data_IF_259538550206
#
_entry.id   IF_259538550206
#
_cell.length_a   1.000
_cell.length_b   1.000
_cell.length_c   1.000
_cell.angle_alpha   90.00
_cell.angle_beta   90.00
_cell.angle_gamma   90.00
#
_symmetry.space_group_name_H-M   'P 1'
#
loop_
_entity.id
_entity.type
_entity.pdbx_description
1 polymer ?
#
# COMPACT_ATOMS: atom_id res chain seq x y z
N UNK A 1 -5.35 -7.47 17.26
CA UNK A 1 -5.75 -7.10 15.84
C UNK A 1 -7.18 -6.23 15.61
N UNK A 2 -8.14 -6.99 16.58
CA UNK A 2 -9.60 -5.82 16.27
C UNK A 2 -9.36 -4.46 16.59
N UNK A 3 -8.43 -3.80 17.43
CA UNK A 3 -8.49 -3.11 17.77
C UNK A 3 -7.59 -2.22 16.14
N UNK A 4 -6.46 -2.65 15.75
CA UNK A 4 -5.64 -2.35 14.57
C UNK A 4 -6.64 -1.98 13.72
N UNK A 5 -7.28 -2.76 13.19
CA UNK A 5 -8.54 -3.14 12.20
C UNK A 5 -8.95 -1.91 12.23
N UNK A 6 -10.00 -1.67 13.40
CA UNK A 6 -10.50 -0.07 13.92
C UNK A 6 -10.28 0.74 13.72
N UNK A 7 -8.76 0.98 13.98
CA UNK A 7 -7.94 1.96 13.80
C UNK A 7 -7.71 2.45 11.93
N UNK A 8 -7.76 1.67 11.02
CA UNK A 8 -8.31 1.81 9.63
C UNK A 8 -6.69 0.57 9.22
N UNK A 9 -5.79 0.55 9.77
CA UNK A 9 -4.87 -0.09 8.73
C UNK A 9 -3.96 -1.54 9.87
N UNK A 10 -3.42 -2.29 9.41
CA UNK A 10 -2.18 -3.02 10.12
C UNK A 10 -1.59 -4.01 9.23
N UNK A 11 -0.27 -4.04 9.67
CA UNK A 11 0.36 -4.94 9.02
C UNK A 11 -0.27 -6.37 8.83
N UNK A 12 -0.54 -6.91 7.88
CA UNK A 12 -0.35 -8.43 7.47
C UNK A 12 0.95 -9.65 7.68
N UNK A 13 1.83 -8.71 7.01
CA UNK A 13 3.19 -9.00 7.28
C UNK A 13 4.28 -7.88 7.36
N UNK A 14 4.29 -7.97 8.63
CA UNK A 14 5.51 -6.95 9.64
C UNK A 14 6.53 -6.64 8.46
N UNK A 15 6.94 -5.75 8.05
CA UNK A 15 8.26 -5.55 7.75
C UNK A 15 9.20 -5.42 8.03
N UNK A 16 10.68 -6.11 7.61
CA UNK A 16 12.11 -6.35 8.61
C UNK A 16 12.46 -5.06 8.68
N UNK A 17 13.64 -4.78 9.74
CA UNK A 17 13.97 -3.56 10.20
C UNK A 17 14.80 -2.45 9.07
N UNK A 18 14.82 -3.30 7.78
CA UNK A 18 15.62 -2.53 6.86
C UNK A 18 14.95 -2.36 5.28
N UNK A 19 13.30 -2.66 5.29
CA UNK A 19 12.59 -3.30 4.51
C UNK A 19 12.94 -1.79 3.24
N UNK A 20 13.00 -1.86 2.02
CA UNK A 20 13.07 -0.78 1.44
C UNK A 20 11.93 -0.72 0.62
N UNK A 21 10.91 -1.42 0.61
CA UNK A 21 9.61 -1.78 0.32
C UNK A 21 8.81 -2.24 1.09
N UNK A 22 6.94 -2.01 0.64
CA UNK A 22 5.75 -2.24 1.17
C UNK A 22 4.54 -2.26 0.31
N UNK A 23 3.99 -3.11 0.67
CA UNK A 23 2.93 -2.97 -0.29
C UNK A 23 1.52 -2.54 0.75
N UNK A 24 0.84 -1.85 0.28
CA UNK A 24 -0.52 -1.04 0.75
C UNK A 24 -1.87 -1.57 0.25
N UNK A 25 -2.14 -2.30 0.63
CA UNK A 25 -3.56 -2.45 -0.41
C UNK A 25 -5.15 -2.49 0.53
N UNK A 26 -6.30 -2.11 -0.32
CA UNK A 26 -7.59 -2.30 0.38
C UNK A 26 -8.06 -2.68 -0.44
N UNK A 27 -9.62 -2.92 0.39
CA UNK A 27 -10.41 -3.78 -0.50
C UNK A 27 -10.53 -4.92 -1.78
N UNK A 28 -11.03 -5.16 -2.45
CA UNK A 28 -11.65 -6.81 -2.71
C UNK A 28 -10.47 -7.23 -4.15
N UNK A 29 -8.91 -6.24 -4.50
CA UNK A 29 -7.32 -6.79 -4.54
C UNK A 29 -6.89 -7.65 -3.50
N UNK A 30 -6.85 -7.58 -2.34
CA UNK A 30 -6.47 -8.28 -1.45
C UNK A 30 -6.32 -9.82 -1.55
N UNK A 31 -5.91 -11.03 -2.70
CA UNK A 31 -6.12 -11.86 -2.98
C UNK A 31 -4.55 -11.67 -3.80
N UNK A 32 -4.58 -10.52 -4.98
CA UNK A 32 -3.75 -10.13 -5.64
C UNK A 32 -2.76 -9.32 -5.22
N UNK A 33 -2.43 -9.14 -4.27
CA UNK A 33 -1.84 -8.12 -3.32
C UNK A 33 -0.66 -9.19 -2.38
N UNK A 34 -1.77 -9.66 -1.96
CA UNK A 34 -1.16 -11.31 -0.85
C UNK A 34 -0.01 -12.24 -1.71
N UNK A 35 -0.76 -12.48 -3.14
CA UNK A 35 0.20 -13.28 -3.86
C UNK A 35 1.53 -12.52 -4.09
N UNK A 36 1.72 -11.21 -5.40
CA UNK A 36 2.41 -10.34 -5.28
C UNK A 36 3.39 -9.98 -4.08
N UNK A 37 2.82 -9.97 -2.58
CA UNK A 37 3.93 -10.00 -1.77
C UNK A 37 4.60 -11.53 -1.56
N UNK A 38 3.86 -12.40 -1.27
CA UNK A 38 4.49 -13.57 -1.52
C UNK A 38 5.74 -14.19 -2.42
N UNK A 39 5.69 -13.97 -3.55
CA UNK A 39 6.47 -13.68 -4.70
C UNK A 39 7.40 -12.70 -4.59
N UNK A 40 7.17 -11.86 -4.25
CA UNK A 40 8.17 -11.00 -4.09
C UNK A 40 9.08 -10.65 -2.47
N UNK A 41 8.36 -11.68 -1.70
CA UNK A 41 9.19 -12.28 -0.67
C UNK A 41 10.22 -13.06 -0.56
N UNK A 42 10.73 -13.84 -2.29
CA UNK A 42 10.97 -14.71 -2.42
C UNK A 42 12.45 -13.93 -2.60
N UNK A 43 12.86 -12.80 -3.23
CA UNK A 43 13.83 -12.05 -3.40
C UNK A 43 13.84 -10.74 -2.02
N UNK A 44 12.94 -10.29 -1.99
CA UNK A 44 12.91 -9.36 -0.86
C UNK A 44 12.26 -9.65 0.24
N UNK A 45 12.46 -10.65 1.37
CA UNK A 45 11.99 -11.18 2.69
C UNK A 45 11.60 -10.18 3.53
N UNK A 46 12.33 -9.01 3.14
CA UNK A 46 11.82 -7.57 4.25
C UNK A 46 10.99 -6.88 4.11
N UNK A 47 10.53 -7.08 2.88
CA UNK A 47 9.25 -6.35 2.30
C UNK A 47 7.50 -6.49 3.33
N UNK A 48 7.27 -5.29 3.31
CA UNK A 48 5.83 -5.33 4.19
C UNK A 48 4.88 -5.58 3.69
N UNK A 49 3.65 -6.03 4.11
CA UNK A 49 2.24 -5.97 3.50
C UNK A 49 1.65 -5.15 4.51
N UNK A 50 1.20 -4.19 3.92
CA UNK A 50 -0.22 -3.26 4.94
C UNK A 50 -1.63 -3.61 4.40
N UNK A 51 -2.56 -4.09 5.30
CA UNK A 51 -4.36 -4.20 4.67
C UNK A 51 -4.66 -3.09 5.52
N UNK A 52 -5.35 -1.91 4.67
CA UNK A 52 -6.10 -0.87 4.68
C UNK A 52 -7.03 -1.61 5.02
N UNK A 53 -8.19 -1.11 6.16
CA UNK A 53 -9.32 -1.47 6.28
C UNK A 53 -10.30 -0.45 5.99
N UNK A 54 -9.86 0.87 6.47
CA UNK A 54 -10.53 2.20 6.02
C UNK A 54 -9.97 3.15 5.90
N UNK A 55 -9.30 3.26 4.43
CA UNK A 55 -8.85 4.71 4.30
C UNK A 55 -9.39 6.09 4.56
N UNK A 56 -10.62 6.16 4.43
CA UNK A 56 -10.63 7.45 5.38
C UNK A 56 -10.91 7.51 6.61
N UNK A 57 -11.00 6.06 7.54
CA UNK A 57 -10.29 6.78 9.15
C UNK A 57 -9.20 7.03 9.15
N UNK A 58 -8.31 6.21 8.33
CA UNK A 58 -6.98 6.80 8.71
C UNK A 58 -6.02 7.63 8.08
N UNK A 59 -7.37 8.50 7.02
CA UNK A 59 -6.76 9.86 6.96
C UNK A 59 -7.13 10.88 7.46
N UNK A 60 -8.27 11.02 8.08
CA UNK A 60 -8.46 11.61 8.80
C UNK A 60 -7.67 11.63 10.62
N UNK A 61 -7.41 10.41 10.70
CA UNK A 61 -6.70 10.31 12.05
C UNK A 61 -5.05 10.64 12.14
N UNK A 62 -4.21 10.60 10.70
CA UNK A 62 -3.06 11.45 10.20
C UNK A 62 -3.30 12.81 9.97
N UNK A 63 -4.73 13.50 9.59
CA UNK A 63 -5.08 15.00 9.63
C UNK A 63 -4.91 15.27 10.82
N UNK A 64 -5.83 15.03 11.29
CA UNK A 64 -6.09 15.32 13.09
C UNK A 64 -4.53 15.38 14.10
N UNK A 65 -3.77 14.24 13.58
CA UNK A 65 -2.86 14.10 14.46
C UNK A 65 -1.62 15.25 13.96
N UNK A 66 -1.55 15.22 12.55
CA UNK A 66 -1.04 16.85 12.18
C UNK A 66 -1.32 18.25 13.03
N UNK A 67 -2.35 18.43 13.04
CA UNK A 67 -3.19 19.56 13.69
C UNK A 67 -2.90 19.60 15.00
N UNK A 68 -2.61 18.52 16.28
CA UNK A 68 -2.56 18.34 17.66
C UNK A 68 -1.06 18.25 17.67
N UNK A 69 -0.35 18.55 16.94
CA UNK A 69 0.81 18.19 17.17
C UNK A 69 1.13 16.64 17.86
N UNK A 70 0.66 15.61 17.52
CA UNK A 70 0.92 14.63 18.03
C UNK A 70 1.30 13.27 17.06
N UNK A 71 1.23 11.96 16.89
CA UNK A 71 1.53 10.96 16.38
C UNK A 71 0.52 10.05 15.79
N UNK A 72 0.04 10.41 14.71
CA UNK A 72 -1.27 9.36 14.30
C UNK A 72 -0.77 7.73 13.45
N UNK A 73 -1.99 7.20 13.63
CA UNK A 73 -1.80 5.65 13.44
C UNK A 73 -0.94 5.03 12.28
N UNK A 74 -1.26 5.91 11.00
CA UNK A 74 -0.47 5.83 9.67
C UNK A 74 0.69 6.30 10.35
N UNK A 75 1.78 7.58 10.81
CA UNK A 75 2.30 7.48 11.03
C UNK A 75 3.57 6.59 11.77
N UNK A 76 3.11 5.58 12.79
CA UNK A 76 3.29 4.76 13.39
C UNK A 76 3.59 3.48 12.67
N UNK A 77 3.18 3.27 12.07
CA UNK A 77 2.79 1.71 10.95
C UNK A 77 4.18 2.00 10.40
N UNK A 78 3.90 3.43 9.53
CA UNK A 78 4.96 3.30 8.32
C UNK A 78 6.23 3.94 8.73
N UNK A 79 6.34 3.95 9.93
CA UNK A 79 7.81 4.44 11.00
C UNK A 79 8.42 2.88 10.90
N UNK A 80 7.94 2.18 10.70
CA UNK A 80 8.42 0.61 10.96
C UNK A 80 9.70 -0.23 9.34
N UNK A 81 9.14 1.10 8.56
CA UNK A 81 10.22 1.12 7.14
C UNK A 81 11.89 1.82 7.58
N UNK A 82 12.29 2.01 6.51
CA UNK A 82 13.36 2.49 6.22
C UNK A 82 13.13 3.91 5.84
N UNK A 83 13.64 4.85 6.29
CA UNK A 83 13.46 6.39 5.35
C UNK A 83 13.73 6.27 4.03
N UNK A 84 12.22 6.78 3.63
CA UNK A 84 12.57 7.09 1.84
C UNK A 84 12.21 5.48 1.20
N UNK A 85 11.82 4.27 1.83
CA UNK A 85 11.59 3.03 1.51
C UNK A 85 10.16 3.45 0.79
N UNK A 86 9.90 2.87 -0.49
CA UNK A 86 9.15 2.75 -1.26
C UNK A 86 7.52 2.19 -0.71
N UNK A 87 6.51 2.94 -1.67
CA UNK A 87 5.19 2.60 -1.13
C UNK A 87 4.80 2.08 -2.55
N UNK A 88 4.20 0.50 -2.98
CA UNK A 88 3.24 0.52 -3.76
C UNK A 88 1.47 0.23 -3.18
N UNK A 89 1.03 1.31 -3.55
CA UNK A 89 -0.18 1.49 -3.34
C UNK A 89 -1.16 0.95 -4.17
N UNK A 90 -2.41 -0.02 -3.55
CA UNK A 90 -3.83 -0.55 -4.39
C UNK A 90 -4.74 -0.88 -3.97
N UNK A 91 -5.51 -0.67 -4.71
CA UNK A 91 -7.33 -0.71 -4.60
C UNK A 91 -7.90 -0.83 -5.85
N UNK A 92 -9.25 -0.98 -5.83
CA UNK A 92 -10.46 -1.30 -6.92
C UNK A 92 -11.17 -0.45 -6.83
N UNK A 93 -10.32 1.46 -6.46
CA UNK A 93 -10.81 2.85 -6.42
C UNK A 93 -9.97 3.56 -7.04
N UNK A 94 -10.06 4.30 -7.08
CA UNK A 94 -8.78 5.58 -7.61
C UNK A 94 -7.65 5.88 -7.12
N UNK A 95 -6.55 5.76 -7.38
CA UNK A 95 -5.18 5.27 -6.68
C UNK A 95 -4.79 6.72 -5.91
N UNK A 96 -5.28 7.90 -6.10
CA UNK A 96 -5.39 8.97 -4.47
C UNK A 96 -5.81 8.78 -3.99
N UNK A 97 -6.66 7.79 -3.59
CA UNK A 97 -7.25 7.39 -2.58
C UNK A 97 -6.36 6.80 -1.30
N UNK A 98 -5.08 6.45 -1.94
CA UNK A 98 -4.16 5.39 -1.06
C UNK A 98 -3.01 6.50 -1.26
N UNK A 99 -2.14 7.11 -1.94
CA UNK A 99 -1.44 7.43 -2.49
C UNK A 99 -0.54 8.78 -1.63
N UNK A 100 -1.77 9.41 -0.94
CA UNK A 100 -1.34 10.26 0.73
C UNK A 100 -0.44 9.57 1.40
N UNK A 101 -0.48 8.27 1.57
CA UNK A 101 0.41 7.56 2.58
C UNK A 101 1.77 7.64 2.37
N UNK A 102 2.03 8.68 1.34
CA UNK A 102 3.55 8.72 0.47
C UNK A 102 4.16 10.51 1.55
N UNK A 103 3.16 10.79 1.64
CA UNK A 103 2.87 11.90 2.53
C UNK A 103 3.39 12.05 4.21
N UNK A 104 3.28 10.85 4.67
CA UNK A 104 3.06 10.25 6.13
C UNK A 104 4.69 10.49 6.11
N UNK A 105 5.57 9.94 6.08
CA UNK A 105 6.74 9.62 6.28
C UNK A 105 8.02 10.22 4.91
N UNK A 106 7.40 10.67 4.04
CA UNK A 106 8.43 10.91 2.78
C UNK A 106 8.60 9.26 2.06
N UNK A 107 7.63 8.49 1.66
CA UNK A 107 8.17 7.79 1.14
C UNK A 107 7.80 7.88 -0.42
N UNK A 108 8.29 7.63 -1.47
CA UNK A 108 7.90 7.27 -2.80
C UNK A 108 6.40 6.21 -3.05
N UNK A 109 5.66 6.63 -3.64
CA UNK A 109 4.47 6.19 -3.83
C UNK A 109 4.37 5.80 -5.43
N UNK A 110 4.17 4.55 -5.56
CA UNK A 110 3.79 3.75 -6.78
C UNK A 110 2.26 3.31 -6.48
N UNK A 111 1.06 4.38 -7.47
CA UNK A 111 -0.25 4.16 -6.73
C UNK A 111 -0.77 3.44 -7.83
N UNK A 112 -1.45 2.44 -7.55
CA UNK A 112 -2.47 1.56 -8.28
C UNK A 112 -4.05 1.34 -8.47
N UNK A 113 -4.77 1.30 -8.97
CA UNK A 113 -5.86 1.42 -9.08
C UNK A 113 -6.73 2.00 -10.18
N UNK A 114 -8.64 1.99 -9.97
CA UNK A 114 -9.19 2.43 -10.96
C UNK A 114 -9.76 3.75 -11.43
N UNK A 115 -9.10 4.07 -12.70
CA UNK A 115 -9.36 5.38 -13.28
C UNK A 115 -10.25 5.25 -14.18
N UNK A 116 -10.93 4.45 -14.68
CA UNK A 116 -11.85 4.48 -15.96
C UNK A 116 -13.06 3.56 -15.97
N UNK A 117 -14.27 3.95 -15.48
CA UNK A 117 -15.28 3.35 -15.61
C UNK A 117 -15.73 2.65 -17.28
N UNK A 118 -16.58 1.47 -17.29
CA UNK A 118 -17.41 1.26 -18.03
C UNK A 118 -16.18 -0.26 -18.95
N UNK A 119 -15.82 -0.86 -18.54
CA UNK A 119 -15.57 -1.74 -18.70
C UNK A 119 -16.14 -3.00 -17.97
N UNK A 120 -16.53 -4.23 -18.45
CA UNK A 120 -17.42 -5.16 -18.41
C UNK A 120 -16.82 -6.69 -18.99
N UNK A 121 -16.48 -7.57 -17.71
CA UNK A 121 -15.66 -8.67 -18.05
C UNK A 121 -15.16 -9.28 -16.37
N UNK A 122 -15.05 -10.83 -16.61
CA UNK A 122 -14.38 -11.50 -15.35
C UNK A 122 -13.20 -10.40 -14.58
N UNK A 123 -13.56 -10.90 -13.49
CA UNK A 123 -12.63 -10.39 -12.26
C UNK A 123 -11.10 -10.01 -12.53
N UNK A 124 -10.79 -11.36 -13.25
CA UNK A 124 -9.30 -10.97 -13.47
C UNK A 124 -8.66 -10.37 -14.73
N UNK A 125 -9.94 -10.57 -15.33
CA UNK A 125 -9.95 -9.78 -16.82
C UNK A 125 -9.85 -8.04 -16.79
N UNK A 126 -10.51 -7.93 -15.85
CA UNK A 126 -11.01 -6.32 -15.06
C UNK A 126 -9.33 -5.91 -14.20
N UNK A 127 -9.21 -7.23 -13.42
CA UNK A 127 -7.97 -6.28 -12.66
C UNK A 127 -6.89 -5.87 -13.94
N UNK A 128 -6.31 -6.90 -14.54
CA UNK A 128 -5.62 -6.79 -16.11
C UNK A 128 -5.77 -5.77 -16.33
N UNK A 129 -7.10 -5.41 -17.32
CA UNK A 129 -7.16 -4.29 -17.68
C UNK A 129 -7.04 -2.79 -16.82
N UNK A 130 -7.44 -2.95 -15.83
CA UNK A 130 -6.72 -1.83 -15.04
C UNK A 130 -5.63 -1.65 -14.08
N UNK A 131 -4.91 -2.92 -14.38
CA UNK A 131 -3.23 -2.87 -13.85
C UNK A 131 -3.53 -3.31 -12.65
N UNK A 132 -4.30 -3.70 -11.71
CA UNK A 132 -4.42 -4.20 -10.24
C UNK A 132 -4.18 -5.37 -10.05
N UNK A 133 -3.47 -6.55 -10.68
CA UNK A 133 -3.52 -7.51 -10.62
C UNK A 133 -2.09 -7.63 -9.93
N UNK A 134 -2.02 -9.27 -9.98
CA UNK A 134 -0.53 -9.82 -9.23
C UNK A 134 0.82 -8.71 -10.00
N UNK A 135 0.82 -9.16 -11.43
CA UNK A 135 1.55 -9.12 -11.94
C UNK A 135 1.57 -7.26 -12.06
N UNK A 136 0.82 -6.56 -12.17
CA UNK A 136 1.04 -5.02 -12.20
C UNK A 136 1.59 -4.62 -11.06
N UNK A 137 1.34 -5.30 -9.77
CA UNK A 137 2.08 -4.90 -8.24
C UNK A 137 3.17 -5.41 -8.19
N UNK A 138 3.56 -6.10 -9.03
CA UNK A 138 5.14 -7.01 -9.18
C UNK A 138 5.77 -5.69 -10.11
N UNK A 139 5.36 -5.75 -11.09
CA UNK A 139 5.67 -4.29 -12.03
C UNK A 139 6.06 -3.25 -11.19
N UNK A 140 4.92 -2.58 -10.47
CA UNK A 140 5.41 -1.65 -9.58
C UNK A 140 6.41 -1.67 -8.55
N UNK A 141 6.53 -2.51 -8.35
CA UNK A 141 7.59 -2.85 -7.53
C UNK A 141 8.47 -3.09 -7.56
N UNK A 142 9.07 -3.32 -8.72
CA UNK A 142 10.67 -3.29 -9.45
C UNK A 142 10.62 -1.99 -10.07
N UNK A 143 9.67 -1.21 -10.59
CA UNK A 143 9.66 0.49 -10.49
C UNK A 143 10.26 0.70 -9.65
N UNK A 144 9.69 1.17 -8.50
CA UNK A 144 9.62 1.62 -7.11
C UNK A 144 11.25 1.49 -6.71
N UNK A 145 11.72 0.41 -6.89
CA UNK A 145 13.19 -0.56 -6.61
C UNK A 145 14.29 0.67 -7.50
N UNK A 146 13.48 0.11 -8.97
CA UNK A 146 14.75 1.14 -9.76
C UNK A 146 14.83 2.33 -9.48
N UNK A 147 13.72 3.14 -9.41
CA UNK A 147 13.78 4.89 -8.98
C UNK A 147 14.64 4.80 -7.62
N UNK A 148 14.77 4.07 -6.63
CA UNK A 148 15.30 4.22 -5.47
C UNK A 148 17.07 4.08 -5.13
N UNK A 149 17.45 3.66 -6.69
CA UNK A 149 18.70 3.78 -6.25
C UNK A 149 19.42 4.78 -7.46
N UNK A 150 18.65 5.98 -8.04
CA UNK A 150 18.92 6.87 -8.51
C UNK A 150 19.06 7.95 -7.86
#
# INVERSE_FOLDING_TARGET
>A
LAEAMIAGAYWLREPGSDADLAIAYCGAVAPEAIAAHQELAEDMPQAGLLAVTSPGRLHRDWRAAIADGRTGTAARLLARLRPGAALVTVGDFHPAALSWLGAVGSHPVVPLGVERFGQSGDIPDLYHAYGIDRDAILDAAARACLAAIR
#
